data_IF_272116703667
#
_entry.id   IF_272116703667
#
_cell.length_a   1.000
_cell.length_b   1.000
_cell.length_c   1.000
_cell.angle_alpha   90.00
_cell.angle_beta   90.00
_cell.angle_gamma   90.00
#
_symmetry.space_group_name_H-M   'P 1'
#
loop_
_entity.id
_entity.type
_entity.pdbx_description
1 polymer ?
#
# COMPACT_ATOMS: atom_id res chain seq x y z
N UNK A 1 -6.71 -7.44 10.48
CA UNK A 1 -6.08 -8.51 8.99
C UNK A 1 -6.81 -8.41 7.83
N UNK A 2 -7.78 -8.34 7.98
CA UNK A 2 -8.88 -8.04 6.57
C UNK A 2 -8.43 -6.77 5.96
N UNK A 3 -8.69 -5.10 6.68
CA UNK A 3 -8.55 -4.38 5.79
C UNK A 3 -7.03 -3.94 5.87
N UNK A 4 -6.00 -4.52 6.30
CA UNK A 4 -4.57 -4.23 6.25
C UNK A 4 -4.27 -5.48 4.56
N UNK A 5 -5.00 -6.59 4.63
CA UNK A 5 -4.89 -7.69 3.56
C UNK A 5 -5.61 -6.97 1.86
N UNK A 6 -6.54 -6.00 2.47
CA UNK A 6 -7.52 -5.62 1.42
C UNK A 6 -6.55 -4.27 0.70
N UNK A 7 -5.44 -3.33 1.71
CA UNK A 7 -4.66 -2.20 1.45
C UNK A 7 -3.96 -3.37 0.67
N UNK A 8 -3.19 -4.21 1.27
CA UNK A 8 -1.83 -4.59 0.35
C UNK A 8 -2.29 -5.00 -0.74
N UNK A 9 -3.52 -6.07 -1.24
CA UNK A 9 -3.65 -6.22 -2.13
C UNK A 9 -4.29 -5.11 -3.50
N UNK A 10 -4.86 -3.95 -2.84
CA UNK A 10 -5.01 -2.44 -3.39
C UNK A 10 -3.89 -2.13 -4.37
N UNK A 11 -2.67 -1.96 -3.10
CA UNK A 11 -1.18 -1.57 -3.78
C UNK A 11 -1.20 -3.01 -5.16
N UNK A 12 -0.45 -3.87 -4.79
CA UNK A 12 0.17 -4.76 -5.53
C UNK A 12 -0.84 -4.53 -6.94
N UNK A 13 -2.39 -4.53 -7.18
CA UNK A 13 -3.07 -4.33 -8.04
C UNK A 13 -2.89 -3.26 -8.72
N UNK A 14 -2.77 -2.17 -8.35
CA UNK A 14 -2.06 -0.55 -9.08
C UNK A 14 -0.89 -0.75 -9.19
N UNK A 15 0.39 -1.16 -8.78
CA UNK A 15 1.66 -1.71 -9.18
C UNK A 15 1.26 -2.22 -10.30
N UNK A 16 0.83 -3.31 -10.54
CA UNK A 16 0.78 -4.23 -11.81
C UNK A 16 0.27 -3.47 -12.85
N UNK A 17 -1.00 -2.72 -12.40
CA UNK A 17 -1.82 -2.10 -13.76
C UNK A 17 -0.77 -0.96 -14.15
N UNK A 18 -0.45 -0.52 -13.54
CA UNK A 18 1.05 0.83 -13.88
C UNK A 18 2.24 0.28 -14.18
N UNK A 19 2.45 -0.86 -14.41
CA UNK A 19 3.58 -1.35 -14.89
C UNK A 19 3.30 -1.97 -16.43
N UNK A 20 2.19 -2.74 -16.45
CA UNK A 20 1.47 -3.14 -17.81
C UNK A 20 1.50 -1.79 -18.40
N UNK A 21 0.84 -0.78 -18.13
CA UNK A 21 0.61 0.68 -18.85
C UNK A 21 2.05 0.64 -18.87
N UNK A 22 3.06 1.16 -18.28
CA UNK A 22 4.42 1.47 -18.88
C UNK A 22 5.18 0.71 -19.51
N UNK A 23 4.71 -0.97 -19.48
CA UNK A 23 5.18 -1.56 -20.94
C UNK A 23 4.54 -1.12 -21.74
N UNK A 24 3.29 -1.14 -22.19
CA UNK A 24 2.65 -0.73 -23.27
C UNK A 24 3.30 0.62 -23.88
N UNK A 25 2.90 1.72 -23.05
CA UNK A 25 3.53 3.24 -23.61
C UNK A 25 5.21 3.17 -23.13
N UNK A 26 6.05 2.48 -23.23
CA UNK A 26 7.08 3.00 -23.48
C UNK A 26 7.59 3.17 -24.61
N UNK A 27 8.27 4.24 -25.00
CA UNK A 27 8.79 4.65 -26.41
C UNK A 27 9.73 3.83 -27.06
N UNK A 28 10.50 2.70 -26.20
CA UNK A 28 11.13 1.60 -26.88
C UNK A 28 10.43 0.47 -27.45
N UNK A 29 9.35 0.10 -26.96
CA UNK A 29 8.17 -1.18 -27.18
C UNK A 29 7.35 -0.40 -28.45
N UNK A 30 7.61 -0.43 -29.65
CA UNK A 30 6.18 -0.82 -30.70
C UNK A 30 5.31 -1.53 -30.67
N UNK A 31 4.83 -2.38 -29.76
CA UNK A 31 3.67 -3.25 -29.51
C UNK A 31 2.61 -2.44 -29.95
N UNK A 32 2.85 -0.97 -28.73
CA UNK A 32 1.40 -0.31 -28.76
C UNK A 32 1.11 -0.05 -30.21
N UNK A 33 1.94 0.87 -30.61
CA UNK A 33 1.53 1.44 -31.76
C UNK A 33 1.19 0.16 -32.83
N UNK A 34 2.23 -0.81 -33.18
CA UNK A 34 1.33 -1.88 -34.14
C UNK A 34 -0.10 -2.40 -34.05
N UNK A 35 -0.21 -2.90 -32.62
CA UNK A 35 -1.44 -3.29 -32.58
C UNK A 35 -2.40 -2.70 -31.66
N UNK A 36 -2.07 -2.43 -30.33
CA UNK A 36 -2.70 -1.85 -29.02
C UNK A 36 -3.59 -0.24 -29.83
N UNK A 37 -3.50 0.67 -30.75
CA UNK A 37 -4.08 1.88 -31.28
C UNK A 37 -5.21 2.19 -30.62
N UNK A 38 -5.73 0.70 -31.18
CA UNK A 38 -7.28 1.14 -31.12
C UNK A 38 -7.98 0.37 -29.71
N UNK A 39 -7.28 -0.07 -28.83
CA UNK A 39 -7.74 -0.15 -27.17
C UNK A 39 -7.88 1.05 -26.52
N UNK A 40 -9.23 1.21 -26.04
CA UNK A 40 -9.27 2.33 -25.06
C UNK A 40 -9.60 1.59 -23.74
N UNK A 41 -8.31 2.10 -22.74
CA UNK A 41 -8.63 1.44 -21.70
C UNK A 41 -9.46 2.06 -20.09
N UNK A 42 -9.97 2.52 -20.85
CA UNK A 42 -11.58 3.59 -20.24
C UNK A 42 -11.72 2.33 -18.74
N UNK A 43 -11.86 1.68 -19.11
CA UNK A 43 -12.80 0.77 -17.68
C UNK A 43 -11.49 0.52 -16.78
N UNK A 44 -10.31 0.60 -17.44
CA UNK A 44 -9.13 0.36 -16.35
C UNK A 44 -9.23 1.16 -15.17
N UNK A 45 -9.34 2.43 -16.12
CA UNK A 45 -9.12 3.57 -15.40
C UNK A 45 -9.82 4.05 -14.33
N UNK A 46 -10.97 4.10 -15.11
CA UNK A 46 -12.78 3.88 -14.03
C UNK A 46 -11.96 3.07 -13.10
N UNK A 47 -11.82 2.17 -13.05
CA UNK A 47 -11.68 0.89 -11.13
C UNK A 47 -10.71 1.25 -10.62
N UNK A 48 -9.83 2.29 -11.32
CA UNK A 48 -8.73 2.55 -10.83
C UNK A 48 -9.23 4.10 -9.84
N UNK A 49 -9.76 4.55 -10.50
CA UNK A 49 -10.54 5.63 -9.97
C UNK A 49 -11.13 5.41 -8.93
N UNK A 50 -12.41 4.25 -8.79
CA UNK A 50 -12.66 3.75 -7.98
C UNK A 50 -12.45 3.48 -6.51
N UNK A 51 -11.20 2.64 -6.88
CA UNK A 51 -10.04 1.83 -5.81
C UNK A 51 -10.22 3.30 -5.23
N UNK A 52 -9.13 4.14 -5.74
CA UNK A 52 -8.68 5.30 -4.98
C UNK A 52 -9.77 6.11 -4.02
N UNK A 53 -10.73 6.56 -4.78
CA UNK A 53 -12.06 7.08 -4.29
C UNK A 53 -12.33 6.05 -2.44
N UNK A 54 -12.10 4.46 -3.07
CA UNK A 54 -12.52 3.51 -1.95
C UNK A 54 -11.02 3.51 -0.70
N UNK A 55 -9.76 4.01 -1.23
CA UNK A 55 -9.03 4.17 -0.16
C UNK A 55 -8.65 5.43 0.49
N UNK A 56 -9.67 6.19 -0.72
CA UNK A 56 -9.62 7.81 0.45
C UNK A 56 -10.81 7.63 1.60
N UNK A 57 -11.37 7.41 0.89
CA UNK A 57 -12.51 7.03 2.21
C UNK A 57 -12.25 5.95 3.16
N UNK A 58 -11.43 5.14 2.97
CA UNK A 58 -10.65 4.02 4.16
C UNK A 58 -9.92 5.37 5.01
N UNK A 59 -9.12 5.83 4.54
CA UNK A 59 -8.42 6.83 5.14
C UNK A 59 -9.14 8.12 6.10
N UNK A 60 -10.13 8.59 5.61
CA UNK A 60 -11.43 9.51 6.21
C UNK A 60 -11.78 8.74 7.19
N UNK A 61 -12.53 7.46 7.03
CA UNK A 61 -13.34 6.99 8.25
C UNK A 61 -12.29 5.91 9.38
N UNK A 62 -10.99 6.07 8.92
CA UNK A 62 -9.89 5.45 10.18
C UNK A 62 -9.48 6.66 10.62
N UNK A 63 -9.67 7.99 10.05
CA UNK A 63 -9.19 9.23 11.03
C UNK A 63 -10.17 9.68 11.68
N UNK A 64 -11.23 9.16 11.96
CA UNK A 64 -12.75 9.50 13.03
C UNK A 64 -12.93 8.63 14.32
N UNK A 65 -11.76 7.53 13.69
CA UNK A 65 -12.08 6.80 15.16
C UNK A 65 -10.93 7.35 16.22
N UNK A 66 -10.95 8.27 16.66
CA UNK A 66 -10.25 9.10 17.80
C UNK A 66 -9.46 7.54 18.34
N UNK A 67 -10.62 6.73 19.14
CA UNK A 67 -9.83 5.49 20.10
C UNK A 67 -8.74 4.53 19.76
N UNK A 68 -8.61 4.66 18.20
CA UNK A 68 -7.95 3.47 17.40
C UNK A 68 -6.41 3.99 17.81
N UNK A 69 -5.94 5.08 17.88
CA UNK A 69 -4.30 5.29 18.44
C UNK A 69 -4.31 5.46 19.97
N UNK A 70 -5.29 5.74 20.30
CA UNK A 70 -5.19 5.76 21.99
C UNK A 70 -5.16 3.65 22.06
N UNK A 71 -6.47 3.16 22.12
CA UNK A 71 -5.96 2.06 22.17
C UNK A 71 -4.50 1.28 21.81
N UNK A 72 -4.78 1.42 20.81
CA UNK A 72 -2.67 1.10 20.22
C UNK A 72 -1.79 1.47 20.85
N UNK A 73 -1.79 2.93 21.68
CA UNK A 73 -1.05 3.20 22.47
C UNK A 73 -0.75 2.87 23.95
N UNK A 74 -1.94 2.36 24.36
CA UNK A 74 -2.10 1.12 25.48
C UNK A 74 -1.41 0.34 25.26
N UNK A 75 -2.12 -0.49 24.03
CA UNK A 75 -1.49 -1.48 23.62
C UNK A 75 0.00 -2.18 23.81
N UNK A 76 0.54 -0.91 23.14
CA UNK A 76 1.95 -1.11 22.86
C UNK A 76 2.53 -0.85 24.65
N UNK A 77 2.12 0.30 25.47
CA UNK A 77 2.81 0.13 27.07
C UNK A 77 2.27 -1.47 27.77
N UNK A 78 1.79 -1.92 27.24
CA UNK A 78 1.35 -4.01 28.16
C UNK A 78 2.71 -4.60 27.42
N UNK A 79 2.88 -4.47 25.68
CA UNK A 79 3.68 -4.99 25.14
C UNK A 79 5.24 -4.74 25.79
N UNK A 80 5.21 -3.57 25.93
CA UNK A 80 6.19 -3.04 26.69
C UNK A 80 6.99 -3.33 28.32
N UNK A 81 5.70 -3.63 28.99
CA UNK A 81 5.80 -4.37 30.00
C UNK A 81 6.16 -5.53 30.49
N UNK A 82 5.47 -6.18 29.09
CA UNK A 82 5.76 -7.57 29.10
C UNK A 82 6.89 -8.26 28.87
N UNK A 83 7.50 -7.39 27.55
CA UNK A 83 9.67 -7.41 27.19
C UNK A 83 9.91 -7.41 28.84
N UNK A 84 10.01 -6.08 30.03
CA UNK A 84 10.29 -6.52 30.95
C UNK A 84 10.50 -7.69 31.92
N UNK A 85 9.33 -8.19 32.25
CA UNK A 85 9.25 -9.34 32.79
C UNK A 85 9.03 -11.10 31.78
N UNK A 86 9.27 -11.37 30.91
CA UNK A 86 8.82 -12.16 29.56
C UNK A 86 8.66 -13.62 30.50
N UNK A 87 9.14 -13.75 31.84
CA UNK A 87 9.30 -14.97 32.37
C UNK A 87 7.56 -15.48 33.30
N UNK A 88 7.15 -14.23 33.92
CA UNK A 88 6.28 -13.70 34.70
C UNK A 88 4.24 -13.88 33.66
N UNK A 89 4.84 -13.76 32.56
CA UNK A 89 3.80 -14.00 31.43
C UNK A 89 3.58 -15.51 30.89
N UNK A 90 5.17 -15.73 30.87
CA UNK A 90 5.11 -17.58 30.32
C UNK A 90 5.14 -17.21 28.80
N UNK A 91 5.57 -16.47 28.05
CA UNK A 91 5.99 -16.22 26.65
C UNK A 91 7.38 -16.05 26.30
N UNK A 92 7.72 -16.75 25.37
CA UNK A 92 9.24 -16.33 24.87
C UNK A 92 9.44 -14.56 24.18
N UNK A 93 10.37 -14.28 24.36
CA UNK A 93 10.69 -12.47 24.36
C UNK A 93 10.58 -12.33 22.73
N UNK A 94 11.22 -13.58 21.97
CA UNK A 94 11.34 -13.32 20.45
C UNK A 94 9.83 -13.03 19.84
N UNK A 95 8.73 -13.41 20.30
CA UNK A 95 7.15 -13.86 20.08
C UNK A 95 6.76 -12.07 20.93
N UNK A 96 7.50 -11.94 21.94
CA UNK A 96 6.80 -9.88 21.74
C UNK A 96 7.08 -9.12 20.70
N UNK A 97 8.69 -9.53 20.77
CA UNK A 97 9.36 -8.19 19.45
C UNK A 97 8.63 -8.35 18.16
N UNK A 98 8.38 -9.69 18.13
CA UNK A 98 7.27 -10.16 16.34
C UNK A 98 5.82 -9.63 16.86
N UNK A 99 5.60 -9.60 17.66
CA UNK A 99 3.90 -8.66 17.89
C UNK A 99 4.51 -7.60 18.20
N UNK A 100 5.18 -6.37 18.76
CA UNK A 100 5.48 -4.90 18.32
C UNK A 100 5.91 -5.21 17.26
N UNK A 101 6.40 -5.33 16.36
CA UNK A 101 7.05 -5.20 14.87
C UNK A 101 5.63 -5.08 13.96
N UNK A 102 4.34 -6.38 14.38
CA UNK A 102 3.46 -6.22 13.38
C UNK A 102 2.68 -4.69 13.61
N UNK A 103 2.17 -4.53 15.02
CA UNK A 103 1.78 -3.37 15.46
C UNK A 103 2.66 -2.35 15.12
N UNK A 104 3.60 -2.45 14.86
CA UNK A 104 4.31 -0.80 14.48
C UNK A 104 4.21 -0.64 13.09
N UNK A 105 3.49 -1.82 12.22
CA UNK A 105 3.36 -2.14 10.68
C UNK A 105 1.82 -1.93 10.54
N UNK A 106 1.52 -1.76 11.31
CA UNK A 106 -0.31 -1.69 11.22
C UNK A 106 -0.40 0.27 12.00
N UNK A 107 -0.09 -0.04 12.76
CA UNK A 107 0.07 1.78 13.03
C UNK A 107 0.44 2.57 11.70
N UNK A 108 1.77 2.57 11.26
CA UNK A 108 2.17 3.53 10.03
C UNK A 108 1.21 2.84 8.59
N UNK A 109 0.92 1.91 8.06
CA UNK A 109 -0.22 1.03 7.14
C UNK A 109 -1.02 2.16 7.31
N UNK A 110 -2.20 1.85 8.24
CA UNK A 110 -3.40 1.90 8.01
C UNK A 110 -3.73 3.12 9.22
N UNK A 111 -3.72 3.33 10.73
CA UNK A 111 -3.62 4.42 11.55
C UNK A 111 -3.39 5.57 11.65
N UNK A 112 -2.34 5.59 10.41
CA UNK A 112 -1.81 7.34 10.00
C UNK A 112 -2.73 7.89 9.06
N UNK A 113 -3.48 7.14 8.49
CA UNK A 113 -4.68 7.86 7.22
C UNK A 113 -3.49 8.25 6.09
N UNK A 114 -2.27 7.25 5.92
CA UNK A 114 -1.63 7.01 5.23
C UNK A 114 -1.52 6.14 3.79
N UNK A 115 -3.04 5.78 3.63
CA UNK A 115 -3.34 4.45 2.66
C UNK A 115 -3.15 4.60 1.32
N UNK A 116 -3.84 6.02 0.93
CA UNK A 116 -4.13 6.24 -0.31
C UNK A 116 -2.27 7.04 -0.95
N UNK A 117 -2.19 7.85 0.01
CA UNK A 117 -0.74 8.14 -0.39
C UNK A 117 0.31 7.14 -0.67
N UNK A 118 0.29 6.25 0.29
CA UNK A 118 1.72 4.98 0.15
C UNK A 118 1.30 4.39 -1.18
N UNK A 119 -0.02 4.16 -1.71
CA UNK A 119 -0.32 3.92 -2.66
C UNK A 119 -0.37 4.42 -4.05
N UNK A 120 -0.61 5.66 -4.17
CA UNK A 120 0.57 6.80 -4.95
C UNK A 120 1.67 7.02 -5.42
N UNK A 121 2.71 6.89 -4.18
CA UNK A 121 4.00 7.11 -3.71
C UNK A 121 4.79 5.79 -4.05
N UNK A 122 4.14 4.47 -3.63
CA UNK A 122 5.17 3.37 -3.96
C UNK A 122 5.96 3.63 -5.18
N UNK A 123 7.32 3.05 -4.71
CA UNK A 123 8.17 2.89 -5.72
C UNK A 123 7.81 1.20 -7.30
N UNK A 124 7.02 2.82 -8.20
CA UNK A 124 6.94 2.38 -9.09
C UNK A 124 7.61 1.48 -10.12
N UNK A 125 9.49 2.13 -10.30
CA UNK A 125 9.88 1.98 -11.08
C UNK A 125 10.74 0.70 -10.90
N UNK A 126 10.99 -0.43 -12.05
CA UNK A 126 11.41 -1.68 -11.60
C UNK A 126 13.02 -1.96 -12.20
N UNK A 127 14.16 -1.68 -11.54
CA UNK A 127 15.60 -1.70 -11.43
C UNK A 127 15.96 -2.63 -13.06
N UNK A 128 16.17 -2.08 -13.92
CA UNK A 128 16.89 -2.44 -14.53
C UNK A 128 15.94 -3.30 -15.95
N UNK A 129 14.87 -2.97 -15.56
CA UNK A 129 13.68 -3.70 -16.28
C UNK A 129 12.35 -2.48 -17.31
N UNK A 130 11.99 -1.58 -15.85
CA UNK A 130 11.01 -1.12 -16.30
C UNK A 130 11.19 0.73 -15.90
N UNK A 131 11.67 1.18 -16.55
CA UNK A 131 11.29 2.95 -15.50
C UNK A 131 9.99 3.91 -15.78
N UNK A 132 9.38 3.58 -15.21
CA UNK A 132 7.87 4.09 -14.89
C UNK A 132 8.15 5.77 -15.45
N UNK A 133 9.00 6.22 -13.91
CA UNK A 133 9.24 7.53 -13.84
C UNK A 133 9.87 8.39 -15.34
N UNK A 134 10.77 7.75 -15.99
CA UNK A 134 11.28 8.12 -16.87
C UNK A 134 10.44 8.21 -18.13
N UNK A 135 9.18 8.03 -18.12
CA UNK A 135 8.36 7.71 -19.27
C UNK A 135 7.92 8.84 -19.97
N UNK A 136 8.50 9.77 -21.04
CA UNK A 136 8.05 11.15 -21.56
C UNK A 136 6.86 10.69 -22.59
N UNK A 137 6.64 9.57 -22.76
CA UNK A 137 5.39 9.62 -24.38
C UNK A 137 3.98 10.24 -23.35
N UNK A 138 3.87 10.63 -22.38
CA UNK A 138 2.80 11.42 -21.85
C UNK A 138 2.71 13.03 -22.10
N UNK A 139 4.26 13.32 -21.90
CA UNK A 139 4.63 14.95 -21.69
C UNK A 139 4.35 15.73 -23.20
N UNK A 140 3.66 15.03 -24.43
CA UNK A 140 4.02 15.63 -25.61
C UNK A 140 2.45 16.27 -25.92
#
# INVERSE_FOLDING_TARGET
LSVQQFVTRANSVVMNIVHQLASLYTAEQRLFAATFRAVTLRRAFDALCDLFGTLITLDDALSRVVHLVDALSAYRRVISNMQLEPTRYGVAAEQLTELEQRLASVDEELVRGTIFRRCITQPFDVPRELSVSKNTSFLA
#
